data_IF_639562162898
#
_entry.id   IF_639562162898
#
_cell.length_a   1.000
_cell.length_b   1.000
_cell.length_c   1.000
_cell.angle_alpha   90.00
_cell.angle_beta   90.00
_cell.angle_gamma   90.00
#
_symmetry.space_group_name_H-M   'P 1'
#
loop_
_entity.id
_entity.type
_entity.pdbx_description
1 polymer ?
#
# COMPACT_ATOMS: atom_id res chain seq x y z
N UNK A 1 16.95 -17.69 -29.98
CA UNK A 1 17.41 -17.45 -31.28
C UNK A 1 16.79 -16.70 -32.16
N UNK A 2 15.69 -17.45 -32.24
CA UNK A 2 14.69 -16.28 -33.18
C UNK A 2 14.05 -15.07 -32.80
N UNK A 3 13.86 -14.89 -31.61
CA UNK A 3 13.82 -13.75 -30.98
C UNK A 3 14.84 -12.94 -31.37
N UNK A 4 16.07 -13.24 -31.19
CA UNK A 4 17.24 -12.37 -31.07
C UNK A 4 18.26 -12.02 -32.15
N UNK A 5 17.23 -13.19 -33.27
CA UNK A 5 17.70 -12.93 -34.79
C UNK A 5 16.87 -11.81 -35.60
N UNK A 6 15.54 -11.96 -35.48
CA UNK A 6 14.54 -10.61 -35.90
C UNK A 6 14.48 -9.56 -35.32
N UNK A 7 15.67 -9.33 -33.91
CA UNK A 7 15.47 -8.18 -33.32
C UNK A 7 16.86 -7.61 -34.16
N UNK A 8 17.67 -8.46 -34.19
CA UNK A 8 19.17 -7.71 -34.89
C UNK A 8 18.77 -7.45 -36.27
N UNK A 9 17.77 -8.05 -36.88
CA UNK A 9 17.51 -7.98 -38.64
C UNK A 9 16.80 -6.67 -38.77
N UNK A 10 15.64 -6.36 -37.40
CA UNK A 10 15.03 -4.90 -37.72
C UNK A 10 15.74 -4.10 -37.76
N UNK A 11 17.06 -4.42 -36.53
CA UNK A 11 17.22 -2.31 -36.13
C UNK A 11 18.52 -2.87 -37.14
N UNK A 12 18.79 -3.63 -37.62
CA UNK A 12 19.91 -3.06 -39.26
C UNK A 12 19.01 -3.07 -40.09
N UNK A 13 18.05 -3.39 -40.37
CA UNK A 13 17.20 -2.53 -41.49
C UNK A 13 16.88 -1.34 -41.02
N UNK A 14 16.76 -0.60 -39.80
CA UNK A 14 16.29 0.54 -39.47
C UNK A 14 17.42 1.48 -39.98
N UNK A 15 18.22 1.02 -39.23
CA UNK A 15 20.00 1.71 -39.49
C UNK A 15 20.27 2.18 -40.78
N UNK A 16 20.44 1.32 -41.84
CA UNK A 16 20.39 1.37 -42.84
C UNK A 16 19.27 2.27 -43.80
N UNK A 17 18.47 2.48 -43.36
CA UNK A 17 17.22 3.19 -44.26
C UNK A 17 17.64 4.44 -43.72
N UNK A 18 18.04 4.76 -42.12
CA UNK A 18 18.41 6.32 -41.08
C UNK A 18 19.49 6.48 -42.06
N UNK A 19 20.42 5.81 -42.21
CA UNK A 19 21.87 6.18 -43.40
C UNK A 19 21.32 6.47 -44.44
N UNK A 20 20.80 5.71 -45.43
CA UNK A 20 20.17 6.25 -46.69
C UNK A 20 19.31 7.86 -46.74
N UNK A 21 18.83 8.06 -45.67
CA UNK A 21 17.48 8.69 -45.40
C UNK A 21 18.62 9.83 -44.79
N UNK A 22 19.30 9.84 -43.94
CA UNK A 22 19.40 11.07 -43.09
C UNK A 22 21.29 11.17 -42.99
N UNK A 23 21.94 10.35 -43.56
CA UNK A 23 23.36 10.74 -43.75
C UNK A 23 24.24 10.61 -42.31
N UNK A 24 23.36 10.47 -41.55
CA UNK A 24 24.24 9.89 -39.68
C UNK A 24 23.61 8.53 -39.32
N UNK A 25 24.23 7.92 -38.62
CA UNK A 25 23.89 7.26 -37.90
C UNK A 25 23.30 7.36 -36.52
N UNK A 26 21.92 7.55 -36.49
CA UNK A 26 21.73 7.63 -34.43
C UNK A 26 22.00 6.97 -33.92
N UNK A 27 22.60 7.60 -32.14
CA UNK A 27 22.65 6.88 -31.39
C UNK A 27 21.90 6.21 -30.26
N UNK A 28 22.37 4.73 -30.71
CA UNK A 28 21.32 3.99 -30.23
C UNK A 28 21.67 3.13 -28.95
N UNK A 29 20.94 3.47 -27.65
CA UNK A 29 21.58 2.96 -26.11
C UNK A 29 20.92 1.54 -25.88
N UNK A 30 21.75 1.11 -25.03
CA UNK A 30 21.57 -0.32 -25.08
C UNK A 30 21.96 -1.70 -25.65
N UNK A 31 22.47 -0.99 -27.02
CA UNK A 31 22.79 -2.14 -27.82
C UNK A 31 24.23 -2.22 -28.23
N UNK A 32 25.32 -2.99 -28.26
CA UNK A 32 26.43 -2.94 -28.97
C UNK A 32 26.28 -3.07 -30.16
N UNK A 33 26.89 -2.00 -31.10
CA UNK A 33 27.17 -1.60 -32.82
C UNK A 33 28.37 -2.40 -33.01
N UNK A 34 29.21 -3.08 -32.73
CA UNK A 34 30.01 -3.59 -33.16
C UNK A 34 29.58 -5.22 -32.92
N UNK A 35 29.19 -5.76 -32.02
CA UNK A 35 28.04 -7.02 -31.97
C UNK A 35 27.35 -7.25 -32.86
N UNK A 36 26.17 -5.92 -33.44
CA UNK A 36 25.51 -5.92 -34.62
C UNK A 36 25.95 -5.71 -35.76
N UNK A 37 27.26 -5.56 -36.06
CA UNK A 37 27.40 -5.45 -37.42
C UNK A 37 28.39 -6.45 -37.91
N UNK A 38 29.22 -7.27 -36.66
CA UNK A 38 29.89 -8.85 -36.41
C UNK A 38 28.33 -9.32 -37.60
N UNK A 39 27.21 -9.55 -36.40
CA UNK A 39 25.99 -10.25 -36.95
C UNK A 39 25.98 -10.27 -37.97
N UNK A 40 25.52 -8.59 -38.64
CA UNK A 40 25.81 -8.20 -40.00
C UNK A 40 26.33 -9.27 -41.15
N UNK A 41 27.73 -8.86 -40.68
CA UNK A 41 28.41 -9.62 -41.88
C UNK A 41 28.90 -10.95 -41.85
N UNK A 42 28.42 -11.95 -40.62
CA UNK A 42 28.18 -12.99 -40.48
C UNK A 42 26.55 -13.63 -41.07
N UNK A 43 25.71 -12.51 -40.99
CA UNK A 43 24.62 -12.64 -42.24
C UNK A 43 24.11 -12.24 -43.27
N UNK A 44 24.88 -11.63 -43.79
CA UNK A 44 25.18 -10.99 -45.24
C UNK A 44 25.51 -12.30 -46.14
N UNK A 45 26.56 -12.36 -45.71
CA UNK A 45 27.59 -14.09 -46.81
C UNK A 45 26.16 -15.24 -46.58
N UNK A 46 24.92 -15.32 -45.77
CA UNK A 46 24.16 -16.61 -46.30
C UNK A 46 22.79 -15.50 -47.34
N UNK A 47 23.16 -14.54 -47.75
CA UNK A 47 22.53 -13.89 -48.82
C UNK A 47 22.55 -14.23 -50.04
N UNK A 48 24.13 -13.91 -50.34
CA UNK A 48 25.03 -14.04 -51.47
C UNK A 48 25.04 -15.49 -51.74
N UNK A 49 25.06 -16.60 -50.96
CA UNK A 49 24.85 -17.93 -51.09
C UNK A 49 23.71 -18.16 -51.49
N UNK A 50 22.48 -17.88 -51.22
CA UNK A 50 21.05 -18.31 -51.44
C UNK A 50 20.72 -17.65 -52.54
N UNK A 51 21.28 -16.45 -53.30
CA UNK A 51 20.84 -15.74 -54.32
C UNK A 51 21.57 -16.24 -56.02
N UNK A 52 22.63 -17.12 -55.45
CA UNK A 52 23.67 -17.93 -56.50
C UNK A 52 23.11 -19.16 -56.58
N UNK A 53 22.07 -19.73 -56.01
CA UNK A 53 21.13 -21.04 -56.46
C UNK A 53 19.97 -21.01 -56.84
N UNK A 54 19.71 -19.70 -57.03
CA UNK A 54 18.30 -19.93 -57.59
C UNK A 54 17.86 -18.37 -58.62
N UNK A 55 18.64 -18.49 -60.11
CA UNK A 55 18.12 -17.83 -60.90
C UNK A 55 19.16 -17.36 -62.43
N UNK A 56 19.81 -18.24 -63.06
CA UNK A 56 19.36 -17.47 -64.85
C UNK A 56 18.41 -16.67 -64.80
N UNK A 57 18.64 -15.69 -65.37
CA UNK A 57 17.43 -15.11 -66.38
C UNK A 57 16.59 -13.73 -65.86
N UNK A 58 16.62 -12.70 -65.61
CA UNK A 58 16.04 -11.50 -66.45
C UNK A 58 15.58 -10.75 -65.09
N UNK A 59 16.44 -9.69 -65.10
CA UNK A 59 16.40 -8.06 -65.00
C UNK A 59 15.74 -7.35 -65.28
N UNK A 60 14.51 -6.51 -65.84
CA UNK A 60 13.90 -5.13 -65.91
C UNK A 60 14.11 -4.47 -64.95
N UNK A 61 15.29 -3.78 -64.36
CA UNK A 61 15.48 -2.59 -64.13
C UNK A 61 14.97 -1.42 -62.97
N UNK A 62 15.41 -0.56 -62.26
CA UNK A 62 15.19 0.99 -62.15
C UNK A 62 17.06 1.16 -61.28
N UNK A 63 17.30 1.51 -61.74
CA UNK A 63 18.65 2.12 -61.31
C UNK A 63 19.74 1.88 -61.06
N UNK A 64 20.66 1.70 -61.89
CA UNK A 64 22.03 2.36 -62.12
C UNK A 64 21.49 3.15 -63.83
N UNK A 65 21.55 4.27 -63.81
CA UNK A 65 21.03 5.14 -64.74
C UNK A 65 22.56 6.38 -65.10
N UNK A 66 23.32 5.49 -66.03
CA UNK A 66 24.07 6.73 -66.86
C UNK A 66 25.15 5.42 -67.43
N UNK A 67 25.24 4.65 -67.57
CA UNK A 67 26.23 3.56 -68.54
C UNK A 67 25.08 2.35 -69.21
N UNK A 68 24.24 2.20 -69.18
CA UNK A 68 23.56 1.19 -69.98
C UNK A 68 22.61 1.86 -71.00
N UNK A 69 22.56 3.30 -71.27
CA UNK A 69 21.99 4.06 -71.76
C UNK A 69 22.42 3.97 -73.29
N UNK A 70 24.01 4.16 -73.46
CA UNK A 70 24.42 4.39 -74.45
C UNK A 70 24.76 2.42 -75.25
N UNK A 71 24.99 1.08 -74.46
CA UNK A 71 24.89 0.12 -75.16
C UNK A 71 23.78 -0.27 -75.15
N UNK A 72 23.01 -0.11 -74.87
CA UNK A 72 21.06 -0.78 -75.28
C UNK A 72 20.66 0.22 -76.78
N UNK A 73 21.21 1.06 -76.86
CA UNK A 73 21.20 2.32 -78.09
C UNK A 73 22.47 1.85 -78.80
N UNK A 74 23.23 1.64 -78.37
CA UNK A 74 24.14 0.89 -79.54
C UNK A 74 24.27 -0.55 -79.93
N UNK A 75 23.50 -1.45 -79.22
CA UNK A 75 23.11 -2.15 -79.78
C UNK A 75 21.99 -2.74 -80.68
N UNK A 76 20.76 -1.39 -80.62
CA UNK A 76 19.30 -1.55 -81.40
C UNK A 76 20.36 -0.36 -82.79
N UNK A 77 21.12 0.04 -82.35
CA UNK A 77 21.90 0.57 -83.88
C UNK A 77 22.78 -0.13 -84.65
N UNK A 78 23.48 -1.28 -83.58
CA UNK A 78 24.33 -2.26 -84.73
C UNK A 78 23.30 -2.80 -85.12
N UNK A 79 21.97 -3.81 -84.48
CA UNK A 79 21.12 -4.60 -85.14
C UNK A 79 20.69 -4.31 -86.01
N UNK A 80 20.19 -2.48 -86.28
CA UNK A 80 19.51 -1.90 -86.89
C UNK A 80 20.64 -1.42 -88.39
N UNK A 81 22.01 -1.46 -88.16
CA UNK A 81 23.15 -1.57 -89.24
C UNK A 81 23.48 -2.90 -89.71
N UNK A 82 23.04 -3.94 -89.11
CA UNK A 82 23.28 -5.10 -89.40
C UNK A 82 22.64 -5.35 -89.95
N UNK A 83 21.33 -5.13 -89.49
CA UNK A 83 20.01 -5.69 -90.73
C UNK A 83 20.28 -4.94 -92.17
N UNK A 84 20.13 -3.56 -92.11
CA UNK A 84 20.60 -3.18 -92.94
C UNK A 84 21.64 -3.10 -94.22
N UNK A 85 23.13 -3.70 -93.92
CA UNK A 85 23.62 -4.66 -94.78
C UNK A 85 23.32 -5.87 -95.08
N UNK A 86 22.84 -6.86 -94.42
CA UNK A 86 22.14 -7.82 -94.95
C UNK A 86 21.46 -7.44 -95.66
N UNK A 87 20.08 -6.59 -95.32
CA UNK A 87 19.08 -6.14 -96.60
C UNK A 87 19.82 -5.36 -97.99
N UNK A 88 20.95 -4.67 -97.73
CA UNK A 88 21.18 -4.23 -98.99
C UNK A 88 22.53 -5.36 -99.56
N UNK A 89 22.97 -6.49 -98.82
CA UNK A 89 23.49 -7.79 -99.86
C UNK A 89 22.60 -8.66 -100.27
N UNK A 90 21.25 -8.47 -99.72
CA UNK A 90 20.20 -9.09 -100.36
C UNK A 90 19.53 -8.54 -101.76
N UNK A 91 19.39 -7.32 -101.46
CA UNK A 91 19.26 -6.00 -102.75
C UNK A 91 19.86 -6.25 -103.65
N UNK A 92 21.14 -6.39 -103.69
CA UNK A 92 22.25 -6.76 -104.17
C UNK A 92 22.38 -7.66 -105.21
N UNK A 93 22.29 -9.07 -104.31
CA UNK A 93 21.93 -10.62 -105.12
C UNK A 93 20.85 -10.65 -105.76
N UNK A 94 19.44 -9.76 -105.15
CA UNK A 94 17.92 -9.63 -106.28
C UNK A 94 18.64 -8.76 -107.45
N UNK A 95 19.63 -8.10 -107.42
CA UNK A 95 19.61 -7.21 -108.41
C UNK A 95 20.73 -7.95 -109.76
N UNK A 96 21.80 -8.72 -108.78
CA UNK A 96 22.42 -9.47 -109.74
C UNK A 96 22.09 -10.44 -110.88
N UNK A 97 20.61 -10.75 -110.01
CA UNK A 97 20.42 -12.02 -110.97
C UNK A 97 19.48 -11.29 -111.84
N UNK A 98 19.17 -10.14 -112.55
CA UNK A 98 18.45 -9.70 -113.08
C UNK A 98 19.57 -8.64 -113.92
N UNK A 99 19.73 -9.05 -115.34
CA UNK A 99 20.98 -8.38 -115.73
C UNK A 99 19.41 -7.72 -116.69
N UNK A 100 19.72 -6.31 -116.98
CA UNK A 100 18.55 -5.86 -117.59
C UNK A 100 18.83 -4.52 -118.77
N UNK A 101 18.94 -4.31 -120.43
CA UNK A 101 19.41 -2.94 -120.75
C UNK A 101 18.29 -2.07 -120.46
N UNK A 102 18.78 -0.68 -121.24
CA UNK A 102 18.01 0.09 -120.78
C UNK A 102 16.76 0.57 -121.24
N UNK A 103 15.84 0.07 -122.10
CA UNK A 103 14.68 -0.53 -122.45
C UNK A 103 14.03 -0.96 -121.42
N UNK A 104 13.71 -1.71 -120.56
CA UNK A 104 13.23 -2.49 -119.89
C UNK A 104 12.35 -1.93 -118.53
N UNK A 105 13.31 -1.26 -117.55
CA UNK A 105 13.03 -0.18 -116.48
C UNK A 105 11.69 -0.66 -116.30
N UNK A 106 10.94 0.03 -116.78
CA UNK A 106 9.47 -0.11 -116.41
C UNK A 106 8.72 -1.84 -116.01
N UNK A 107 9.16 -2.77 -117.49
CA UNK A 107 9.21 -3.71 -117.05
C UNK A 107 9.06 -4.87 -115.69
N UNK A 108 10.86 -3.87 -115.01
CA UNK A 108 11.29 -4.55 -113.95
C UNK A 108 10.32 -3.82 -113.31
N UNK A 109 9.92 -2.88 -112.73
CA UNK A 109 9.24 -2.06 -111.83
C UNK A 109 7.90 -2.65 -112.02
N UNK A 110 7.12 -3.43 -112.65
CA UNK A 110 5.90 -4.01 -112.61
C UNK A 110 5.97 -5.45 -112.12
N UNK A 111 7.33 -6.36 -112.02
CA UNK A 111 7.54 -7.15 -111.72
C UNK A 111 7.84 -7.24 -110.32
N UNK A 112 8.66 -6.71 -109.88
CA UNK A 112 8.92 -6.10 -108.41
C UNK A 112 7.75 -5.67 -107.33
N UNK A 113 6.43 -4.79 -108.45
CA UNK A 113 5.37 -4.80 -107.81
C UNK A 113 4.94 -5.78 -107.50
N UNK A 114 5.33 -7.03 -108.62
CA UNK A 114 3.81 -8.15 -108.80
C UNK A 114 4.67 -9.06 -107.64
N UNK A 115 6.01 -8.87 -107.27
CA UNK A 115 6.47 -9.67 -106.22
C UNK A 115 6.51 -9.09 -104.97
N UNK A 116 6.40 -7.69 -105.30
CA UNK A 116 5.85 -7.12 -103.64
C UNK A 116 4.70 -7.71 -103.03
N UNK A 117 3.75 -7.46 -104.15
CA UNK A 117 2.32 -7.72 -103.74
C UNK A 117 2.17 -9.11 -103.07
N UNK A 118 3.26 -10.03 -104.08
CA UNK A 118 2.81 -11.57 -103.74
C UNK A 118 3.57 -11.46 -102.23
N UNK A 119 4.77 -11.06 -101.50
CA UNK A 119 4.78 -11.30 -100.33
C UNK A 119 4.52 -10.40 -99.52
N UNK A 120 3.64 -9.45 -99.75
CA UNK A 120 2.77 -8.87 -98.78
C UNK A 120 1.45 -9.75 -98.52
N UNK A 121 0.88 -10.45 -99.42
CA UNK A 121 0.18 -11.10 -99.49
C UNK A 121 0.74 -12.58 -98.67
N UNK A 122 1.58 -12.87 -99.16
CA UNK A 122 2.12 -14.09 -98.08
C UNK A 122 2.35 -13.36 -96.54
N UNK A 123 2.47 -12.04 -96.53
CA UNK A 123 2.85 -11.83 -94.88
C UNK A 123 1.48 -11.62 -94.37
N UNK A 124 0.39 -11.49 -95.27
CA UNK A 124 -0.62 -11.52 -94.33
C UNK A 124 -1.51 -13.01 -94.30
N UNK A 125 -0.93 -13.69 -95.36
CA UNK A 125 -1.30 -15.13 -95.17
C UNK A 125 -1.47 -15.78 -93.78
N UNK A 126 0.46 -15.74 -93.76
CA UNK A 126 1.50 -16.13 -92.41
C UNK A 126 0.54 -15.19 -91.12
N UNK A 127 0.04 -14.26 -91.39
CA UNK A 127 -0.62 -13.43 -89.91
C UNK A 127 -1.90 -13.90 -89.66
N UNK A 128 -2.66 -14.20 -90.90
CA UNK A 128 -4.35 -14.91 -90.54
C UNK A 128 -3.82 -16.16 -90.36
N UNK A 129 -3.01 -16.98 -90.81
CA UNK A 129 -2.60 -17.87 -89.98
C UNK A 129 -2.16 -18.39 -88.60
N UNK A 130 -1.89 -17.08 -87.80
CA UNK A 130 -1.17 -16.79 -86.41
C UNK A 130 -2.46 -16.20 -85.82
N UNK A 131 -3.18 -15.45 -86.47
CA UNK A 131 -4.43 -15.12 -85.53
C UNK A 131 -5.54 -16.26 -84.56
N UNK A 132 -5.65 -17.97 -85.11
CA UNK A 132 -6.04 -18.04 -84.19
C UNK A 132 -5.40 -18.40 -83.08
N UNK A 133 -4.19 -18.75 -83.19
CA UNK A 133 -2.70 -18.73 -81.91
C UNK A 133 -3.14 -17.70 -81.32
N UNK A 134 -2.86 -16.54 -81.81
CA UNK A 134 -3.40 -15.02 -80.91
C UNK A 134 -4.67 -14.75 -79.80
N UNK A 135 -5.65 -15.53 -80.75
CA UNK A 135 -6.84 -15.64 -79.88
C UNK A 135 -6.67 -16.16 -79.01
N UNK A 136 -6.54 -17.61 -79.03
CA UNK A 136 -6.23 -18.51 -77.97
C UNK A 136 -5.24 -18.07 -76.91
N UNK A 137 -4.40 -17.59 -77.15
CA UNK A 137 -3.38 -16.47 -75.90
C UNK A 137 -4.03 -15.17 -75.62
N UNK A 138 -4.82 -14.40 -76.70
CA UNK A 138 -5.93 -13.45 -75.68
C UNK A 138 -7.38 -14.25 -74.76
N UNK A 139 -7.84 -15.50 -74.92
CA UNK A 139 -8.16 -15.91 -74.33
C UNK A 139 -8.32 -16.13 -73.51
N UNK A 140 -6.90 -17.38 -73.21
CA UNK A 140 -6.37 -17.44 -71.80
C UNK A 140 -5.49 -16.46 -71.09
N UNK A 141 -5.45 -15.66 -71.51
CA UNK A 141 -5.15 -13.80 -70.99
C UNK A 141 -6.23 -13.74 -70.16
N UNK A 142 -7.60 -13.34 -71.15
CA UNK A 142 -8.65 -13.09 -70.30
C UNK A 142 -9.10 -13.73 -69.77
N UNK A 143 -9.35 -14.84 -69.48
CA UNK A 143 -9.51 -16.22 -68.50
C UNK A 143 -8.46 -16.12 -67.04
N UNK A 144 -7.15 -16.06 -67.01
CA UNK A 144 -6.24 -15.76 -66.13
C UNK A 144 -6.65 -14.51 -65.55
N UNK A 145 -7.21 -13.17 -66.19
CA UNK A 145 -7.65 -11.86 -65.96
C UNK A 145 -8.83 -12.19 -65.10
N UNK A 146 -9.97 -12.89 -65.72
CA UNK A 146 -11.09 -13.01 -64.62
C UNK A 146 -10.59 -13.50 -63.10
N UNK A 147 -9.72 -15.01 -63.23
CA UNK A 147 -9.52 -15.44 -62.18
C UNK A 147 -8.42 -14.99 -61.36
N UNK A 148 -7.63 -14.02 -61.56
CA UNK A 148 -7.08 -12.84 -60.70
C UNK A 148 -7.69 -11.60 -60.31
N UNK A 149 -9.42 -11.31 -60.80
CA UNK A 149 -10.51 -10.58 -60.33
C UNK A 149 -11.13 -11.30 -59.36
N UNK A 150 -11.28 -12.29 -59.45
CA UNK A 150 -12.08 -13.29 -58.58
C UNK A 150 -11.23 -13.37 -57.01
N UNK A 151 -9.87 -13.28 -57.27
CA UNK A 151 -9.21 -13.82 -55.97
C UNK A 151 -8.79 -12.34 -55.39
N UNK A 152 -8.98 -11.33 -56.11
CA UNK A 152 -8.52 -10.31 -55.58
C UNK A 152 -10.19 -9.75 -54.69
N UNK A 153 -11.28 -10.23 -55.29
CA UNK A 153 -12.36 -9.99 -54.36
C UNK A 153 -12.72 -10.80 -53.38
N UNK A 154 -12.19 -12.01 -53.36
CA UNK A 154 -12.09 -12.85 -52.49
C UNK A 154 -10.71 -12.53 -51.17
N UNK A 155 -9.61 -11.97 -51.37
CA UNK A 155 -8.88 -11.44 -50.99
C UNK A 155 -9.48 -9.92 -50.36
N UNK A 156 -10.18 -9.23 -50.72
CA UNK A 156 -11.05 -8.00 -50.39
C UNK A 156 -11.71 -8.86 -49.15
N UNK A 157 -12.72 -9.44 -49.05
CA UNK A 157 -13.56 -9.95 -48.30
C UNK A 157 -13.13 -11.09 -47.15
N UNK A 158 -12.05 -11.31 -47.47
CA UNK A 158 -11.01 -11.63 -46.04
C UNK A 158 -10.43 -10.47 -45.25
N UNK A 159 -9.98 -9.63 -46.29
CA UNK A 159 -9.05 -8.48 -45.13
C UNK A 159 -10.32 -8.05 -44.85
N UNK A 160 -11.52 -7.60 -45.13
CA UNK A 160 -12.66 -7.06 -44.15
C UNK A 160 -12.84 -7.80 -43.23
N UNK A 161 -13.10 -8.94 -42.94
CA UNK A 161 -13.75 -10.29 -41.87
C UNK A 161 -12.12 -9.83 -41.24
N UNK A 162 -11.11 -10.11 -41.48
CA UNK A 162 -9.77 -9.86 -40.74
C UNK A 162 -9.64 -8.78 -39.46
N UNK A 163 -9.98 -7.68 -40.28
CA UNK A 163 -10.31 -6.39 -39.90
C UNK A 163 -11.71 -6.12 -38.83
N UNK A 164 -12.88 -6.62 -39.13
CA UNK A 164 -14.02 -6.50 -38.16
C UNK A 164 -13.61 -8.06 -36.90
N UNK A 165 -12.73 -9.37 -37.10
CA UNK A 165 -12.38 -9.80 -36.26
C UNK A 165 -11.38 -9.50 -35.39
N UNK A 166 -10.32 -8.26 -35.73
CA UNK A 166 -9.41 -7.45 -34.69
C UNK A 166 -10.28 -6.37 -34.26
N UNK A 167 -11.06 -5.76 -34.94
CA UNK A 167 -11.97 -4.60 -33.44
C UNK A 167 -12.53 -5.34 -32.66
N UNK A 168 -13.49 -6.33 -33.28
CA UNK A 168 -14.36 -7.85 -32.20
C UNK A 168 -13.31 -8.23 -31.47
N UNK A 169 -11.81 -8.78 -31.21
CA UNK A 169 -11.25 -9.19 -30.56
C UNK A 169 -10.23 -7.88 -29.58
N UNK A 170 -10.65 -6.90 -29.98
CA UNK A 170 -9.47 -5.73 -29.14
C UNK A 170 -10.76 -4.81 -27.98
N UNK A 171 -12.10 -5.17 -28.09
CA UNK A 171 -13.40 -4.91 -27.70
C UNK A 171 -13.15 -5.93 -26.73
N UNK A 172 -13.28 -7.18 -27.22
CA UNK A 172 -13.44 -8.20 -26.01
C UNK A 172 -12.03 -8.25 -24.98
N UNK A 173 -10.74 -7.50 -25.36
CA UNK A 173 -9.76 -7.58 -24.76
C UNK A 173 -9.86 -6.55 -23.87
N UNK A 174 -10.26 -4.88 -24.16
CA UNK A 174 -10.43 -3.58 -23.57
C UNK A 174 -11.63 -4.53 -22.18
N UNK A 175 -12.76 -4.73 -22.45
CA UNK A 175 -13.87 -5.43 -21.75
C UNK A 175 -13.09 -6.72 -20.58
N UNK A 176 -12.36 -7.40 -21.17
CA UNK A 176 -12.01 -8.61 -20.39
C UNK A 176 -10.92 -8.25 -19.34
N UNK A 177 -10.04 -6.92 -19.59
CA UNK A 177 -8.58 -6.21 -18.79
C UNK A 177 -10.19 -5.18 -17.68
N UNK A 178 -11.22 -5.26 -18.10
CA UNK A 178 -12.21 -3.95 -17.63
C UNK A 178 -12.36 -4.78 -16.04
N UNK A 179 -12.52 -5.95 -16.21
CA UNK A 179 -13.35 -7.41 -15.63
C UNK A 179 -12.73 -7.46 -14.67
N UNK A 180 -11.24 -8.08 -15.69
CA UNK A 180 -9.77 -8.61 -14.04
C UNK A 180 -9.87 -7.34 -13.37
N UNK A 181 -9.50 -6.53 -13.49
CA UNK A 181 -8.99 -5.08 -13.18
C UNK A 181 -10.26 -5.17 -11.85
N UNK A 182 -11.64 -4.73 -12.25
CA UNK A 182 -12.86 -5.00 -11.18
C UNK A 182 -12.80 -5.86 -10.29
N UNK A 183 -12.31 -7.17 -10.96
CA UNK A 183 -12.40 -8.47 -9.95
C UNK A 183 -10.98 -8.47 -9.12
N UNK A 184 -9.52 -8.19 -9.82
CA UNK A 184 -8.92 -7.36 -8.17
C UNK A 184 -9.46 -6.63 -7.42
N UNK A 185 -9.96 -5.44 -8.13
CA UNK A 185 -10.37 -4.29 -7.12
C UNK A 185 -10.96 -4.68 -6.03
N UNK A 186 -12.48 -5.67 -6.36
CA UNK A 186 -12.88 -5.58 -5.83
C UNK A 186 -12.55 -7.08 -4.45
N UNK A 187 -11.49 -8.38 -4.57
CA UNK A 187 -10.63 -8.83 -4.51
C UNK A 187 -10.19 -7.70 -3.22
N UNK A 188 -9.36 -6.67 -3.62
CA UNK A 188 -8.82 -6.42 -2.63
C UNK A 188 -9.92 -5.40 -1.68
N UNK A 189 -10.78 -4.93 -2.08
CA UNK A 189 -11.66 -4.21 -1.14
C UNK A 189 -12.61 -5.03 -0.41
N UNK A 190 -12.53 -6.60 -0.72
CA UNK A 190 -13.43 -7.53 0.18
C UNK A 190 -12.27 -7.68 1.01
N UNK A 191 -10.53 -8.03 1.08
CA UNK A 191 -9.99 -8.29 1.91
C UNK A 191 -9.88 -6.78 2.94
N UNK A 192 -9.76 -5.95 2.70
CA UNK A 192 -9.95 -4.58 3.84
C UNK A 192 -10.82 -4.36 4.63
N UNK A 193 -12.11 -4.73 4.02
CA UNK A 193 -12.94 -4.66 4.64
C UNK A 193 -12.83 -5.89 5.78
N UNK A 194 -12.60 -7.14 5.48
CA UNK A 194 -12.57 -8.39 6.41
C UNK A 194 -11.73 -7.96 7.49
N UNK A 195 -10.43 -7.15 7.35
CA UNK A 195 -9.55 -6.37 8.20
C UNK A 195 -10.31 -5.33 9.01
N UNK A 196 -11.20 -4.33 8.32
CA UNK A 196 -11.96 -3.45 9.05
C UNK A 196 -13.32 -4.56 10.20
N UNK A 197 -13.17 -5.28 9.45
CA UNK A 197 -14.76 -6.23 10.31
C UNK A 197 -13.89 -6.53 11.60
N UNK A 198 -12.99 -7.66 11.46
CA UNK A 198 -11.78 -7.63 12.39
C UNK A 198 -11.52 -7.06 13.80
N UNK A 199 -11.53 -5.91 13.12
CA UNK A 199 -11.14 -4.61 14.01
C UNK A 199 -12.63 -4.42 14.96
N UNK A 200 -13.08 -4.43 13.94
CA UNK A 200 -15.12 -4.19 14.91
C UNK A 200 -15.50 -5.18 15.32
N UNK A 201 -15.13 -6.26 15.11
CA UNK A 201 -15.59 -7.51 16.12
C UNK A 201 -15.46 -6.81 17.96
N UNK A 202 -16.46 -6.99 18.43
CA UNK A 202 -16.68 -7.03 19.81
C UNK A 202 -16.77 -8.85 20.56
N UNK A 203 -16.38 -9.14 20.93
CA UNK A 203 -15.75 -10.83 21.64
C UNK A 203 -17.18 -10.38 22.80
N UNK A 204 -17.97 -11.67 22.54
CA UNK A 204 -19.31 -11.33 23.25
C UNK A 204 -18.94 -11.43 24.83
N UNK A 205 -17.78 -12.42 25.29
CA UNK A 205 -17.55 -12.62 26.61
C UNK A 205 -17.08 -11.36 27.09
N UNK A 206 -16.25 -10.44 26.78
CA UNK A 206 -16.01 -9.23 26.67
C UNK A 206 -17.20 -8.64 27.13
N UNK A 207 -18.00 -8.18 26.04
CA UNK A 207 -19.33 -7.34 26.23
C UNK A 207 -20.39 -7.80 27.44
N UNK A 208 -20.49 -8.92 27.87
CA UNK A 208 -21.01 -9.92 28.83
C UNK A 208 -20.18 -9.22 30.31
N UNK A 209 -19.12 -9.17 30.42
CA UNK A 209 -18.09 -8.55 31.66
C UNK A 209 -18.10 -7.51 31.84
N UNK A 210 -18.20 -6.97 30.51
CA UNK A 210 -18.24 -4.91 30.79
C UNK A 210 -19.68 -4.36 31.14
N UNK A 211 -20.58 -5.52 30.98
CA UNK A 211 -22.14 -4.84 30.78
C UNK A 211 -22.56 -5.71 32.61
N UNK A 212 -22.68 -6.68 32.75
CA UNK A 212 -22.93 -7.26 33.95
C UNK A 212 -22.06 -8.20 34.72
N UNK A 213 -20.55 -8.92 34.21
CA UNK A 213 -20.02 -9.32 35.09
C UNK A 213 -19.44 -8.87 36.33
N UNK A 214 -19.78 -10.22 37.88
CA UNK A 214 -19.44 -8.89 38.88
C UNK A 214 -17.64 -8.70 38.94
N UNK A 215 -17.85 -7.93 40.17
CA UNK A 215 -16.80 -7.33 40.70
C UNK A 215 -15.78 -8.38 41.93
N UNK A 216 -15.55 -9.30 41.70
CA UNK A 216 -15.31 -9.87 43.09
C UNK A 216 -14.23 -10.49 42.74
N UNK A 217 -13.01 -10.78 43.73
CA UNK A 217 -11.92 -10.90 43.47
C UNK A 217 -11.09 -12.37 42.70
N UNK A 218 -12.49 -13.16 42.58
CA UNK A 218 -12.48 -14.12 41.42
C UNK A 218 -12.27 -13.85 39.83
N UNK A 219 -13.38 -12.88 40.11
CA UNK A 219 -13.66 -12.15 38.49
C UNK A 219 -12.55 -10.73 37.86
N UNK A 220 -11.96 -10.60 38.56
CA UNK A 220 -11.09 -9.34 38.75
C UNK A 220 -9.93 -9.14 37.20
N UNK A 221 -9.55 -10.40 37.46
CA UNK A 221 -8.27 -10.60 36.11
C UNK A 221 -9.28 -9.66 34.76
N UNK A 222 -10.47 -10.95 34.79
CA UNK A 222 -10.95 -10.72 33.57
C UNK A 222 -11.99 -9.86 33.15
N UNK A 223 -12.44 -8.94 34.33
CA UNK A 223 -12.72 -7.61 34.58
C UNK A 223 -11.58 -6.45 33.60
N UNK A 224 -10.26 -6.68 33.93
CA UNK A 224 -8.87 -5.88 33.86
C UNK A 224 -8.76 -6.62 32.48
N UNK A 225 -8.66 -7.54 32.10
CA UNK A 225 -8.66 -8.07 30.27
C UNK A 225 -9.57 -7.36 29.54
N UNK A 226 -10.96 -7.59 30.12
CA UNK A 226 -11.87 -6.69 29.26
C UNK A 226 -11.85 -5.19 29.26
N UNK A 227 -11.07 -4.72 30.14
CA UNK A 227 -10.97 -3.35 30.32
C UNK A 227 -9.53 -2.92 29.12
N UNK A 228 -8.39 -3.30 29.15
CA UNK A 228 -7.62 -3.34 28.44
C UNK A 228 -7.92 -3.71 27.05
N UNK A 229 -8.67 -5.07 26.52
CA UNK A 229 -9.26 -5.11 25.43
C UNK A 229 -10.21 -4.11 24.85
N UNK A 230 -11.13 -2.91 26.06
CA UNK A 230 -12.02 -1.77 25.30
C UNK A 230 -10.96 -0.76 25.27
N UNK A 231 -10.02 -0.53 26.20
CA UNK A 231 -9.30 0.67 25.73
C UNK A 231 -8.12 0.41 24.26
N UNK A 232 -7.77 -0.75 23.51
CA UNK A 232 -7.45 -1.11 22.76
C UNK A 232 -7.81 -0.67 21.56
N UNK A 233 -9.50 -1.21 21.28
CA UNK A 233 -10.74 -1.28 20.63
C UNK A 233 -10.61 0.18 20.46
N UNK A 234 -10.68 1.01 21.53
CA UNK A 234 -11.20 2.56 21.66
C UNK A 234 -9.65 3.32 20.76
N UNK A 235 -8.43 2.78 20.91
CA UNK A 235 -7.53 3.34 20.37
C UNK A 235 -7.65 2.90 18.95
N UNK A 236 -7.92 1.41 18.79
CA UNK A 236 -7.59 1.22 17.11
C UNK A 236 -8.51 2.23 16.26
N UNK A 237 -9.75 2.29 16.55
CA UNK A 237 -10.71 3.18 15.75
C UNK A 237 -10.21 4.95 16.46
N UNK A 238 -9.26 5.45 16.59
CA UNK A 238 -8.77 6.93 17.00
C UNK A 238 -8.21 6.90 16.25
N UNK A 239 -7.56 7.98 15.59
CA UNK A 239 -6.60 8.41 14.72
C UNK A 239 -5.15 8.24 15.92
N UNK A 240 -3.59 8.58 15.02
CA UNK A 240 -3.76 7.47 13.80
C UNK A 240 -3.76 6.94 13.17
N UNK A 241 -4.39 5.82 13.90
CA UNK A 241 -4.34 3.80 13.79
C UNK A 241 -5.65 3.62 12.49
N UNK A 242 -6.27 4.85 12.40
CA UNK A 242 -7.48 4.49 11.42
C UNK A 242 -7.54 5.86 10.37
N UNK A 243 -7.46 5.24 9.21
CA UNK A 243 -7.85 6.16 8.28
C UNK A 243 -8.76 6.94 8.23
N UNK A 244 -8.39 8.74 7.91
CA UNK A 244 -9.72 9.28 8.40
C UNK A 244 -10.91 9.35 7.19
N UNK A 245 -10.72 8.81 6.36
CA UNK A 245 -11.59 8.06 5.21
C UNK A 245 -12.83 7.10 5.94
N UNK A 246 -12.52 6.04 7.11
CA UNK A 246 -13.03 5.48 8.06
C UNK A 246 -13.82 6.07 8.51
N UNK A 247 -13.65 7.26 8.89
CA UNK A 247 -14.52 7.76 10.41
C UNK A 247 -15.76 8.78 9.59
N UNK A 248 -16.15 8.93 8.68
CA UNK A 248 -17.09 8.67 7.94
C UNK A 248 -18.19 8.01 7.77
N UNK A 249 -17.52 6.56 8.08
CA UNK A 249 -18.34 5.36 7.70
C UNK A 249 -19.25 5.19 8.67
N UNK A 250 -20.64 4.99 8.69
CA UNK A 250 -21.66 4.47 9.80
C UNK A 250 -21.42 3.93 10.45
N UNK A 251 -21.22 2.19 9.42
CA UNK A 251 -20.30 1.09 10.76
C UNK A 251 -19.35 1.49 11.78
N UNK A 252 -18.42 2.44 10.82
CA UNK A 252 -17.73 2.67 11.99
C UNK A 252 -18.07 3.99 13.12
N UNK A 253 -18.63 5.03 13.02
CA UNK A 253 -19.53 5.45 13.99
C UNK A 253 -20.18 5.07 15.20
N UNK A 254 -21.28 3.95 14.21
CA UNK A 254 -22.00 2.86 15.18
C UNK A 254 -21.51 2.52 15.78
N UNK A 255 -20.30 1.12 15.80
CA UNK A 255 -19.40 0.91 16.48
C UNK A 255 -18.75 1.46 17.55
N UNK A 256 -18.11 2.67 16.95
CA UNK A 256 -17.61 3.88 18.01
C UNK A 256 -18.69 4.30 19.06
N UNK A 257 -19.96 4.10 18.91
CA UNK A 257 -20.81 4.81 19.98
C UNK A 257 -21.59 3.60 20.55
N UNK A 258 -21.38 2.46 20.48
CA UNK A 258 -21.32 1.31 21.10
C UNK A 258 -20.21 0.85 21.67
N UNK A 259 -18.93 1.14 21.85
CA UNK A 259 -18.01 0.96 22.25
C UNK A 259 -17.69 2.36 23.54
N UNK A 260 -18.37 3.45 23.06
CA UNK A 260 -18.12 4.17 24.07
C UNK A 260 -19.44 4.32 25.00
N UNK A 261 -20.56 3.53 24.93
CA UNK A 261 -21.59 3.60 25.47
C UNK A 261 -21.47 2.16 26.66
N UNK A 262 -20.06 0.99 26.03
CA UNK A 262 -19.69 -0.13 27.02
C UNK A 262 -18.95 0.70 27.78
N UNK A 263 -18.09 1.73 27.54
CA UNK A 263 -17.21 2.53 28.66
C UNK A 263 -18.33 3.17 29.62
N UNK A 264 -18.97 4.14 29.25
CA UNK A 264 -19.47 4.79 30.31
C UNK A 264 -20.10 3.91 30.98
N UNK A 265 -20.68 2.76 30.79
CA UNK A 265 -21.17 2.13 31.61
C UNK A 265 -20.82 1.06 32.70
N UNK A 266 -19.78 0.30 32.21
CA UNK A 266 -18.74 -0.25 32.65
C UNK A 266 -17.98 0.99 33.72
N UNK A 267 -17.43 1.90 33.54
CA UNK A 267 -16.89 3.21 34.23
C UNK A 267 -17.56 3.41 35.20
N UNK A 268 -19.07 3.27 35.29
CA UNK A 268 -19.90 4.01 36.32
C UNK A 268 -20.35 2.90 36.82
N UNK A 269 -20.55 1.56 36.67
CA UNK A 269 -20.60 0.33 37.40
C UNK A 269 -19.57 -0.22 38.57
N UNK A 270 -18.76 0.13 37.82
CA UNK A 270 -17.02 -0.20 38.41
C UNK A 270 -16.88 1.04 39.74
N UNK A 271 -16.95 2.32 39.45
CA UNK A 271 -17.26 3.10 40.25
C UNK A 271 -18.13 3.20 41.33
N UNK A 272 -19.39 2.61 40.95
CA UNK A 272 -20.38 2.39 42.16
C UNK A 272 -20.01 1.24 43.21
N UNK A 273 -19.47 0.16 42.50
CA UNK A 273 -18.60 -0.99 42.91
C UNK A 273 -17.44 -0.45 43.87
N UNK A 274 -16.65 0.00 43.86
CA UNK A 274 -15.81 0.92 44.62
C UNK A 274 -16.06 1.74 45.90
N UNK A 275 -17.21 2.45 45.31
CA UNK A 275 -17.32 3.37 46.57
C UNK A 275 -18.01 2.84 47.70
N UNK A 276 -18.65 1.79 47.43
CA UNK A 276 -19.72 1.01 48.38
C UNK A 276 -18.93 -0.16 48.28
N UNK A 277 -18.01 -0.36 48.27
CA UNK A 277 -16.46 -1.40 48.66
C UNK A 277 -15.97 -0.97 49.68
N UNK A 278 -15.41 0.27 49.47
CA UNK A 278 -14.51 1.30 50.26
C UNK A 278 -15.55 1.31 51.64
N UNK A 279 -16.57 2.00 51.82
CA UNK A 279 -17.49 2.15 52.96
C UNK A 279 -18.13 0.72 53.52
N UNK A 280 -18.14 -0.15 52.58
CA UNK A 280 -18.15 -1.56 53.35
C UNK A 280 -16.74 -2.04 54.26
N UNK A 281 -15.86 -1.76 53.66
CA UNK A 281 -14.38 -2.42 54.36
C UNK A 281 -14.41 -1.45 55.19
N UNK A 282 -14.74 -0.32 55.61
CA UNK A 282 -14.61 0.27 56.74
C UNK A 282 -15.27 0.58 57.76
N UNK A 283 -16.91 -0.16 57.26
CA UNK A 283 -17.69 -0.32 58.42
C UNK A 283 -17.31 -1.84 58.90
N UNK A 284 -17.15 -2.75 58.01
CA UNK A 284 -16.71 -4.16 58.70
C UNK A 284 -15.42 -4.20 59.85
N UNK A 285 -14.45 -3.27 59.23
CA UNK A 285 -13.33 -2.30 60.68
C UNK A 285 -14.16 -1.53 61.75
N UNK A 286 -14.81 -0.87 61.58
CA UNK A 286 -15.52 -0.18 62.54
C UNK A 286 -16.31 -1.01 63.29
N UNK A 287 -16.93 -2.37 63.25
CA UNK A 287 -17.33 -3.06 63.80
C UNK A 287 -17.10 -4.01 64.61
N UNK A 288 -16.14 -4.31 64.24
CA UNK A 288 -14.96 -5.36 65.18
C UNK A 288 -14.42 -4.52 65.95
N UNK A 289 -14.44 -4.94 67.50
CA UNK A 289 -13.53 -4.20 68.52
C UNK A 289 -12.17 -4.72 68.71
N UNK A 290 -11.91 -5.81 67.80
CA UNK A 290 -10.33 -6.36 67.94
C UNK A 290 -9.14 -5.32 67.21
N UNK A 291 -9.74 -4.61 66.31
CA UNK A 291 -9.26 -3.49 65.45
C UNK A 291 -9.20 -2.27 66.40
N UNK A 292 -9.66 -2.15 67.68
CA UNK A 292 -9.39 -0.52 68.74
C UNK A 292 -8.78 -1.04 69.88
N UNK A 293 -7.96 -0.24 70.01
CA UNK A 293 -7.38 -0.48 71.51
C UNK A 293 -8.70 -1.00 72.57
N UNK A 294 -8.25 -1.84 73.24
CA UNK A 294 -9.15 -2.60 74.24
C UNK A 294 -8.47 -1.97 75.56
N UNK A 295 -9.82 -1.78 77.16
CA UNK A 295 -9.51 -1.26 78.34
C UNK A 295 -8.42 -1.87 78.86
N UNK A 296 -6.72 -1.40 78.64
CA UNK A 296 -5.99 -1.83 80.12
C UNK A 296 -5.22 -2.32 78.65
N UNK A 297 -5.26 -2.50 76.87
CA UNK A 297 -4.33 -2.42 76.20
C UNK A 297 -4.71 -1.48 74.77
N UNK A 298 -3.17 -0.72 75.01
CA UNK A 298 -3.18 0.45 74.14
C UNK A 298 -2.44 -0.51 72.69
N UNK A 299 -3.31 -0.70 71.66
CA UNK A 299 -2.99 -0.93 70.47
C UNK A 299 -3.11 -0.10 69.10
N UNK A 300 -1.35 -0.19 68.44
CA UNK A 300 -1.65 0.89 67.82
C UNK A 300 -2.15 0.42 66.11
N UNK A 301 -2.95 1.31 65.73
CA UNK A 301 -3.96 1.00 64.61
C UNK A 301 -2.87 0.61 63.35
N UNK A 302 -3.26 -0.02 62.65
CA UNK A 302 -2.95 -1.03 61.88
C UNK A 302 -4.13 -1.37 60.51
N UNK A 303 -3.43 -0.98 59.43
CA UNK A 303 -4.45 -0.29 58.25
C UNK A 303 -3.67 -1.51 57.26
N UNK A 304 -2.85 -3.01 57.27
CA UNK A 304 -2.32 -3.69 56.63
C UNK A 304 -3.54 -4.49 55.57
N UNK A 305 -3.79 -5.11 56.55
CA UNK A 305 -5.79 -5.72 55.37
C UNK A 305 -6.21 -4.82 54.86
N UNK A 306 -6.24 -3.69 55.63
CA UNK A 306 -7.48 -2.67 54.62
C UNK A 306 -6.33 -2.68 53.17
N UNK A 307 -5.34 -2.26 53.14
CA UNK A 307 -3.83 -1.88 52.07
C UNK A 307 -4.20 -2.75 51.25
N UNK A 308 -4.02 -4.23 51.52
CA UNK A 308 -3.92 -5.27 51.01
C UNK A 308 -5.49 -5.72 50.26
N UNK A 309 -6.41 -5.48 50.47
CA UNK A 309 -7.35 -5.53 50.23
C UNK A 309 -7.72 -4.51 49.31
N UNK A 310 -7.40 -3.05 49.65
CA UNK A 310 -7.24 -2.45 48.55
C UNK A 310 -6.66 -2.47 47.25
N UNK A 311 -5.48 -3.19 47.12
CA UNK A 311 -4.34 -3.58 45.95
C UNK A 311 -5.06 -4.26 45.15
N UNK A 312 -5.61 -5.10 45.16
CA UNK A 312 -6.10 -6.35 44.55
C UNK A 312 -6.71 -5.41 43.46
N UNK A 313 -7.40 -4.12 43.80
CA UNK A 313 -7.85 -3.49 42.97
C UNK A 313 -7.56 -2.57 42.34
N UNK A 314 -6.11 -2.28 42.39
CA UNK A 314 -5.48 -0.97 42.22
C UNK A 314 -5.04 -0.77 40.53
N UNK A 315 -4.83 -2.42 39.69
CA UNK A 315 -4.96 -2.25 38.36
C UNK A 315 -5.72 -1.88 37.36
N UNK A 316 -7.33 -2.19 38.53
CA UNK A 316 -8.90 -2.12 38.07
C UNK A 316 -8.45 -0.27 37.44
N UNK A 317 -8.39 0.38 39.02
CA UNK A 317 -8.64 1.96 38.73
C UNK A 317 -7.23 2.78 37.87
N UNK A 318 -6.20 1.76 37.53
CA UNK A 318 -4.77 2.53 36.76
C UNK A 318 -5.83 2.15 35.15
N UNK A 319 -6.95 0.86 34.78
CA UNK A 319 -7.34 1.39 33.61
C UNK A 319 -8.75 1.95 33.36
N UNK A 320 -9.84 2.28 34.45
CA UNK A 320 -10.07 3.24 34.94
C UNK A 320 -10.02 4.58 34.49
N UNK A 321 -8.40 5.26 35.26
CA UNK A 321 -8.08 6.34 34.89
C UNK A 321 -7.69 6.50 33.21
N UNK A 322 -7.42 5.35 32.41
CA UNK A 322 -6.99 5.32 31.41
C UNK A 322 -8.48 5.88 30.20
N UNK A 323 -9.41 4.93 30.78
CA UNK A 323 -10.95 5.15 30.04
C UNK A 323 -11.52 6.34 30.45
N UNK A 324 -11.48 6.78 31.73
CA UNK A 324 -12.12 8.03 32.03
C UNK A 324 -11.22 8.22 33.31
N UNK A 325 -11.01 10.08 33.09
CA UNK A 325 -9.92 10.85 33.65
C UNK A 325 -11.35 11.47 34.67
N UNK A 326 -12.67 11.71 34.57
CA UNK A 326 -12.96 12.25 35.46
C UNK A 326 -13.77 11.50 36.46
N UNK A 327 -13.96 10.19 36.44
CA UNK A 327 -14.36 8.59 37.84
C UNK A 327 -13.39 9.27 38.54
N UNK A 328 -12.50 9.39 38.78
CA UNK A 328 -11.48 9.23 39.79
C UNK A 328 -11.55 10.64 40.39
N UNK A 329 -11.90 11.33 40.70
CA UNK A 329 -12.40 12.65 41.51
C UNK A 329 -13.41 12.11 42.79
N UNK A 330 -14.94 11.68 42.32
CA UNK A 330 -15.78 11.06 43.17
C UNK A 330 -14.97 9.64 43.91
N UNK A 331 -14.68 8.88 42.87
CA UNK A 331 -13.84 7.65 43.98
C UNK A 331 -12.95 8.27 44.75
N UNK A 332 -12.34 8.90 44.39
CA UNK A 332 -10.79 9.71 45.62
C UNK A 332 -11.86 10.19 46.57
N UNK A 333 -12.85 11.24 46.53
CA UNK A 333 -13.71 11.69 47.43
C UNK A 333 -14.13 10.87 49.05
N UNK A 334 -14.85 9.59 47.90
CA UNK A 334 -15.59 8.46 48.72
C UNK A 334 -14.09 7.43 49.61
N UNK A 335 -13.40 7.15 49.24
CA UNK A 335 -12.42 7.02 50.09
C UNK A 335 -11.78 7.06 50.81
N UNK A 336 -11.73 9.11 50.70
CA UNK A 336 -10.97 10.18 51.95
C UNK A 336 -12.07 9.64 52.80
N UNK A 337 -13.61 10.07 52.22
CA UNK A 337 -14.68 9.85 53.61
C UNK A 337 -14.62 8.69 54.32
N UNK A 338 -14.29 7.78 53.81
CA UNK A 338 -14.54 6.58 54.32
C UNK A 338 -13.24 6.27 55.56
N UNK A 339 -12.53 6.64 54.86
CA UNK A 339 -10.72 6.17 55.53
C UNK A 339 -10.72 7.38 56.61
N UNK A 340 -11.09 8.64 56.78
CA UNK A 340 -11.20 9.79 57.47
C UNK A 340 -12.27 9.09 58.88
N UNK A 341 -13.47 8.57 58.20
CA UNK A 341 -14.36 8.00 59.17
C UNK A 341 -13.61 6.59 60.46
N UNK A 342 -13.03 6.18 59.88
CA UNK A 342 -11.96 5.14 60.52
C UNK A 342 -11.26 5.76 61.13
N UNK A 343 -10.35 6.80 60.75
CA UNK A 343 -9.12 7.65 61.47
C UNK A 343 -9.85 8.17 62.70
N UNK A 344 -11.12 9.02 62.52
CA UNK A 344 -11.77 9.95 63.89
C UNK A 344 -12.30 8.45 64.64
N UNK A 345 -12.47 7.50 64.21
CA UNK A 345 -12.59 6.40 65.65
C UNK A 345 -11.84 6.13 65.93
N UNK A 346 -10.96 5.55 65.18
CA UNK A 346 -9.58 4.88 66.31
C UNK A 346 -8.82 6.32 67.24
N UNK A 347 -8.79 7.65 66.41
CA UNK A 347 -8.34 8.62 67.12
C UNK A 347 -9.04 8.41 68.94
N UNK A 348 -10.61 9.08 68.38
CA UNK A 348 -11.09 8.46 69.87
C UNK A 348 -11.22 7.39 71.00
N UNK A 349 -11.19 6.38 70.04
CA UNK A 349 -11.11 5.49 71.12
C UNK A 349 -9.36 5.37 72.06
N UNK A 350 -8.51 5.69 70.97
CA UNK A 350 -7.40 5.52 71.79
C UNK A 350 -6.65 6.76 72.92
N UNK A 351 -7.48 8.16 72.24
CA UNK A 351 -7.76 9.25 72.88
C UNK A 351 -8.37 8.64 74.57
N UNK A 352 -9.48 8.07 74.50
CA UNK A 352 -10.20 7.78 75.15
C UNK A 352 -9.78 6.63 76.56
N UNK A 353 -8.73 5.92 76.08
CA UNK A 353 -8.07 4.54 76.95
C UNK A 353 -6.96 5.14 77.25
N UNK A 354 -5.74 6.60 76.60
CA UNK A 354 -5.10 7.29 77.26
C UNK A 354 -5.58 8.30 77.96
N UNK A 355 -6.54 8.78 78.05
CA UNK A 355 -7.48 9.60 79.53
C UNK A 355 -7.61 8.97 80.55
N UNK A 356 -8.56 7.15 80.32
CA UNK A 356 -8.62 6.24 81.38
C UNK A 356 -7.24 5.82 82.12
N UNK A 357 -6.29 5.84 80.77
CA UNK A 357 -4.95 5.45 81.70
C UNK A 357 -4.07 6.82 82.57
N UNK A 358 -4.65 7.72 82.64
CA UNK A 358 -4.60 8.76 83.05
C UNK A 358 -5.02 9.19 84.67
N UNK A 359 -6.38 8.28 84.21
CA UNK A 359 -6.98 8.18 85.64
C UNK A 359 -6.37 7.55 86.77
N UNK A 360 -5.79 7.75 87.45
CA UNK A 360 -5.51 6.30 88.71
C UNK A 360 -6.48 5.49 89.31
N UNK A 361 -6.61 4.56 89.29
CA UNK A 361 -7.78 3.62 90.00
C UNK A 361 -7.64 4.43 91.49
N UNK A 362 -8.66 5.60 91.66
CA UNK A 362 -9.12 5.63 92.88
C UNK A 362 -9.92 4.47 93.72
N UNK A 363 -8.91 3.58 94.27
CA UNK A 363 -9.51 2.87 95.30
C UNK A 363 -9.12 3.32 96.72
N UNK A 364 -10.08 3.78 97.34
CA UNK A 364 -10.66 3.96 98.62
C UNK A 364 -10.34 2.77 100.23
N UNK A 365 -9.27 3.14 100.71
CA UNK A 365 -9.09 2.79 102.17
C UNK A 365 -7.87 3.09 102.77
N UNK A 366 -8.26 4.13 104.06
CA UNK A 366 -7.96 3.51 105.28
C UNK A 366 -6.62 4.28 105.52
N UNK A 367 -6.72 5.48 106.42
CA UNK A 367 -5.97 6.00 107.91
C UNK A 367 -4.69 5.85 108.44
N UNK A 368 -3.70 6.83 108.83
CA UNK A 368 -4.05 7.47 109.70
C UNK A 368 -2.86 8.72 109.65
N UNK A 369 -2.96 9.77 110.53
CA UNK A 369 -2.44 11.37 110.87
C UNK A 369 -1.64 12.06 110.20
N UNK A 370 -1.71 13.18 110.13
CA UNK A 370 -0.28 13.36 110.07
C UNK A 370 -0.23 15.21 109.67
N UNK A 371 -0.38 16.16 110.17
CA UNK A 371 -0.36 17.64 110.05
C UNK A 371 -0.07 18.71 108.32
N UNK A 372 -1.16 19.63 109.02
CA UNK A 372 -1.23 21.04 107.92
C UNK A 372 -0.04 21.17 107.56
N UNK A 373 -0.27 21.39 106.29
CA UNK A 373 0.79 22.87 105.83
C UNK A 373 0.41 23.12 104.54
N UNK A 374 0.29 24.70 104.25
CA UNK A 374 -0.24 25.49 103.03
C UNK A 374 0.71 24.81 101.79
N UNK A 375 -0.54 25.44 100.80
CA UNK A 375 0.23 24.88 99.54
C UNK A 375 1.00 25.21 98.52
N UNK A 376 1.61 24.23 97.81
CA UNK A 376 2.17 24.21 96.36
C UNK A 376 2.31 22.93 95.37
N UNK A 377 1.81 23.62 93.98
CA UNK A 377 1.95 22.27 93.35
C UNK A 377 1.32 21.02 93.13
N UNK A 378 0.39 21.47 93.12
CA UNK A 378 -0.63 20.50 92.09
C UNK A 378 -0.82 20.33 90.36
N UNK A 379 -0.40 20.92 90.14
CA UNK A 379 -0.87 21.53 88.69
C UNK A 379 0.30 20.89 87.94
N UNK A 380 1.65 21.06 88.22
CA UNK A 380 2.72 20.86 87.10
C UNK A 380 2.69 19.14 86.76
N UNK A 381 2.31 18.31 87.56
CA UNK A 381 2.25 16.84 87.41
C UNK A 381 1.05 16.81 86.42
N UNK A 382 -0.01 17.11 86.63
CA UNK A 382 -0.95 16.72 85.57
C UNK A 382 -0.74 17.39 84.25
N UNK A 383 -0.08 18.49 83.79
CA UNK A 383 0.23 18.44 83.06
C UNK A 383 1.01 18.12 82.09
N UNK A 384 2.13 17.36 82.86
CA UNK A 384 3.09 17.32 82.19
C UNK A 384 2.89 15.48 82.08
N UNK A 385 1.76 14.64 82.57
CA UNK A 385 1.00 13.38 82.32
C UNK A 385 0.11 13.44 80.79
N UNK A 386 -0.45 15.11 81.14
CA UNK A 386 -1.22 15.59 79.81
C UNK A 386 -0.35 15.74 78.68
N UNK A 387 0.80 16.32 78.63
CA UNK A 387 1.79 16.56 77.84
C UNK A 387 2.29 15.11 76.78
N UNK A 388 2.49 14.00 77.88
CA UNK A 388 3.09 12.93 77.86
C UNK A 388 1.97 11.85 76.52
N UNK A 389 0.70 12.00 77.27
CA UNK A 389 -0.61 11.18 76.29
C UNK A 389 -0.31 12.05 75.20
N UNK A 390 -0.22 13.70 74.76
CA UNK A 390 0.00 14.06 73.31
C UNK A 390 0.86 14.02 72.64
N UNK A 391 2.34 13.71 73.11
CA UNK A 391 3.46 12.96 72.64
C UNK A 391 3.12 11.65 71.97
N UNK A 392 2.65 10.72 72.52
CA UNK A 392 2.34 9.61 72.47
C UNK A 392 1.51 9.03 71.47
N UNK A 393 0.34 10.12 71.07
CA UNK A 393 -0.53 10.03 70.29
C UNK A 393 0.17 10.74 69.25
N UNK A 394 0.49 11.63 69.19
CA UNK A 394 1.20 12.80 67.94
C UNK A 394 2.15 11.48 67.62
N UNK A 395 3.23 10.67 67.98
CA UNK A 395 4.18 9.52 67.57
C UNK A 395 3.85 8.71 66.73
N UNK A 396 2.22 8.38 67.35
CA UNK A 396 1.81 6.76 66.87
C UNK A 396 0.81 7.14 65.78
N UNK A 397 0.44 8.54 65.97
CA UNK A 397 -0.78 8.62 64.31
C UNK A 397 -0.02 9.44 63.20
N UNK A 398 1.43 10.68 63.69
CA UNK A 398 2.29 11.20 62.52
C UNK A 398 2.25 10.31 61.56
N UNK A 399 3.43 8.94 62.13
CA UNK A 399 3.55 8.12 60.70
C UNK A 399 2.33 7.51 60.14
N UNK A 400 1.03 7.37 60.91
CA UNK A 400 0.40 6.35 60.40
C UNK A 400 0.04 7.31 59.24
N UNK A 401 -0.29 8.45 59.08
CA UNK A 401 -1.11 9.54 58.37
C UNK A 401 0.01 9.92 57.30
N UNK A 402 1.25 9.55 57.57
CA UNK A 402 2.24 9.74 56.49
C UNK A 402 1.98 8.81 55.52
N UNK A 403 2.11 7.32 56.02
CA UNK A 403 1.77 5.98 55.41
C UNK A 403 1.00 5.74 54.81
N UNK A 404 -0.48 6.35 55.23
CA UNK A 404 -2.04 6.57 54.49
C UNK A 404 -1.92 7.67 53.18
N UNK A 405 -1.16 8.55 53.23
CA UNK A 405 -1.02 9.53 52.90
C UNK A 405 -0.27 8.84 51.17
N UNK A 406 0.59 8.45 51.81
CA UNK A 406 1.63 7.80 50.63
C UNK A 406 0.61 6.79 49.78
N UNK A 407 -0.02 6.10 50.51
CA UNK A 407 -0.37 4.70 50.00
C UNK A 407 -1.91 5.37 48.94
N UNK A 408 -2.59 5.81 49.44
CA UNK A 408 -4.09 6.42 48.85
C UNK A 408 -3.25 7.34 47.89
N UNK A 409 -1.91 8.16 47.60
CA UNK A 409 -1.23 8.81 46.54
C UNK A 409 -0.79 7.98 45.15
N UNK A 410 -0.20 6.51 45.78
CA UNK A 410 -0.30 5.85 44.73
C UNK A 410 -1.31 5.01 44.07
N UNK A 411 -1.99 4.60 45.21
CA UNK A 411 -2.90 3.37 44.72
C UNK A 411 -4.31 4.62 44.10
N UNK A 412 -5.19 5.79 44.42
CA UNK A 412 -5.47 6.78 43.80
C UNK A 412 -4.74 7.28 42.12
N UNK A 413 -3.85 6.89 41.94
CA UNK A 413 -2.62 7.15 40.62
C UNK A 413 -2.43 8.74 40.38
N UNK A 414 -2.51 9.29 41.46
CA UNK A 414 -2.06 10.54 41.42
C UNK A 414 -0.57 10.83 40.69
N UNK A 415 -0.40 11.63 39.98
CA UNK A 415 1.09 11.58 39.05
C UNK A 415 1.70 12.69 40.23
N UNK A 416 2.22 12.03 41.04
CA UNK A 416 2.94 12.13 41.84
C UNK A 416 4.71 12.34 41.24
N UNK A 417 4.85 13.29 41.27
CA UNK A 417 6.57 13.22 40.82
C UNK A 417 7.39 12.72 41.86
N UNK A 418 8.15 11.77 41.28
CA UNK A 418 8.92 11.55 42.51
C UNK A 418 9.68 12.57 43.02
N UNK A 419 9.46 12.47 44.74
CA UNK A 419 10.56 12.76 45.11
C UNK A 419 11.84 12.95 45.14
N UNK A 420 12.55 13.13 44.17
CA UNK A 420 14.00 12.77 44.01
C UNK A 420 14.82 13.11 44.56
N UNK A 421 15.07 12.68 45.50
CA UNK A 421 16.37 12.59 46.68
C UNK A 421 17.71 13.31 46.14
N UNK A 422 17.85 14.43 46.74
CA UNK A 422 18.78 15.75 46.14
C UNK A 422 20.29 14.93 45.69
N UNK A 423 20.41 14.51 44.37
CA UNK A 423 21.56 13.70 43.77
C UNK A 423 21.50 12.17 42.94
N UNK A 424 20.83 12.75 41.97
CA UNK A 424 21.12 11.27 40.79
C UNK A 424 20.83 12.33 39.65
N UNK A 425 21.99 12.07 38.46
CA UNK A 425 22.02 12.64 37.65
C UNK A 425 20.57 12.95 36.14
N UNK A 426 19.76 13.48 35.52
CA UNK A 426 18.66 13.35 35.02
C UNK A 426 19.35 12.52 33.29
N UNK A 427 19.04 11.60 33.26
CA UNK A 427 18.97 10.93 32.03
C UNK A 427 17.51 11.02 31.58
N UNK A 428 17.31 12.12 30.82
CA UNK A 428 15.69 11.61 29.66
C UNK A 428 16.06 13.38 29.36
N UNK A 429 16.71 13.50 28.72
CA UNK A 429 16.56 15.25 27.73
C UNK A 429 16.68 14.47 26.15
N UNK A 430 15.26 13.83 25.45
CA UNK A 430 15.42 13.41 23.92
C UNK A 430 15.28 14.91 22.91
N UNK A 431 16.23 15.63 22.37
CA UNK A 431 16.05 16.21 21.40
C UNK A 431 14.61 16.93 21.09
N UNK A 432 14.44 17.72 21.57
CA UNK A 432 13.42 19.28 20.46
C UNK A 432 14.16 19.51 19.28
N UNK A 433 14.42 19.11 18.18
CA UNK A 433 15.20 19.97 16.93
C UNK A 433 14.61 20.25 15.55
N UNK A 434 13.72 21.36 15.67
CA UNK A 434 13.50 21.29 13.93
C UNK A 434 13.80 22.96 14.32
N UNK A 435 14.62 23.59 14.24
CA UNK A 435 14.64 24.15 12.39
C UNK A 435 14.33 24.80 11.44
N UNK A 436 13.29 26.44 11.66
CA UNK A 436 13.59 27.16 11.26
C UNK A 436 14.75 27.64 10.40
N UNK A 437 14.55 27.92 8.65
CA UNK A 437 15.13 28.81 8.08
C UNK A 437 14.79 29.64 7.71
N UNK A 438 15.99 31.19 8.29
CA UNK A 438 15.56 32.24 7.77
C UNK A 438 15.62 32.33 6.62
N UNK A 439 14.48 32.85 4.96
CA UNK A 439 14.42 33.76 4.29
C UNK A 439 14.84 34.98 4.24
N UNK A 440 16.04 35.12 4.10
CA UNK A 440 16.61 36.77 3.42
C UNK A 440 16.31 37.24 2.11
N UNK A 441 15.62 37.90 2.02
CA UNK A 441 15.80 39.44 0.79
C UNK A 441 16.09 39.05 -0.18
N UNK A 442 14.85 39.35 -1.17
CA UNK A 442 15.37 40.39 -2.69
C UNK A 442 14.44 40.41 -3.79
N UNK A 443 13.68 41.55 -3.62
CA UNK A 443 13.53 42.04 -5.32
C UNK A 443 13.31 41.55 -6.30
N UNK A 444 12.30 41.17 -6.51
CA UNK A 444 11.98 41.92 -8.39
C UNK A 444 10.22 41.67 -8.31
#
# INVERSE_FOLDING_TARGET
>A
FVYLFCRNRLLFCILNICKEILSYLPKVVGIDIVELALWAKENTLTLDNQENNNQEGRETSVATQTERKVTAKVTVENDLVSQAKDEEEDMEALLDTYVMGIGEADAFSERLKQELVALEAANVYQLLESEPLIEEVLQGIDAASATIDDMDEWLRIFNLKLRHMREDISSIESRNNGLEMQSVNNKGLVEELEKLLERLRIPQEFAASLTGGSFEESRMLKNVEACEWLTGAIRCLEVPNLDPSYVNMRAVREKRAELEKLKITFVKRASEFLRNYFSSLVDFMISDKSYFSQRGQLKRPDHADLRYKCRTYARLLQHLKSLDKSCLGPLRKAYCQSLNLLLRREAREFANELRASTKAPKNPAVWLEGSNNAGQNGSSADTSTVSDAYSKMLTIFIPLLVDESSFFAHFMCFEVPALVPAGAPNVNKRRSGANDPDDDDLSL
#
